data_IF_502414297734
#
_entry.id   IF_502414297734
#
_cell.length_a   1.000
_cell.length_b   1.000
_cell.length_c   1.000
_cell.angle_alpha   90.00
_cell.angle_beta   90.00
_cell.angle_gamma   90.00
#
_symmetry.space_group_name_H-M   'P 1'
#
loop_
_entity.id
_entity.type
_entity.pdbx_description
1 polymer ?
#
# COMPACT_ATOMS: atom_id res chain seq x y z
N UNK A 1 -3.02 -0.23 -21.27
CA UNK A 1 -2.08 -1.44 -21.55
C UNK A 1 -1.51 -1.55 -23.09
N UNK A 2 0.04 -1.08 -23.14
CA UNK A 2 0.59 -1.36 -24.61
C UNK A 2 1.62 -2.30 -24.23
N UNK A 3 0.92 -3.69 -24.75
CA UNK A 3 1.70 -4.47 -24.57
C UNK A 3 2.74 -4.96 -25.90
N UNK A 4 4.10 -5.65 -25.39
CA UNK A 4 5.41 -6.23 -26.36
C UNK A 4 4.47 -7.02 -27.48
N UNK A 5 4.65 -6.71 -28.32
CA UNK A 5 4.06 -8.02 -29.90
C UNK A 5 4.59 -9.23 -29.64
N UNK A 6 5.66 -9.89 -28.69
CA UNK A 6 6.64 -10.55 -28.61
C UNK A 6 5.31 -11.39 -27.28
N UNK A 7 5.20 -10.84 -26.73
CA UNK A 7 3.87 -11.31 -25.79
C UNK A 7 2.98 -11.86 -26.66
N UNK A 8 2.48 -11.65 -27.28
CA UNK A 8 1.24 -11.70 -28.11
C UNK A 8 1.52 -13.07 -29.24
N UNK A 9 3.31 -13.58 -29.64
CA UNK A 9 3.53 -14.38 -30.02
C UNK A 9 3.66 -16.09 -29.08
N UNK A 10 3.58 -15.56 -27.89
CA UNK A 10 3.58 -16.66 -27.18
C UNK A 10 2.43 -17.32 -26.82
N UNK A 11 2.42 -18.78 -27.56
CA UNK A 11 0.92 -19.27 -27.42
C UNK A 11 -0.33 -19.55 -26.38
N UNK A 12 0.42 -19.38 -24.98
CA UNK A 12 -0.37 -19.50 -23.59
C UNK A 12 -0.89 -18.00 -23.24
N UNK A 13 -0.20 -16.96 -23.50
CA UNK A 13 -0.48 -15.76 -23.19
C UNK A 13 -1.30 -15.61 -24.33
N UNK A 14 -0.57 -15.50 -26.04
CA UNK A 14 -2.21 -14.95 -26.77
C UNK A 14 -3.15 -15.73 -26.34
N UNK A 15 -3.13 -17.30 -26.08
CA UNK A 15 -4.28 -18.36 -25.86
C UNK A 15 -5.30 -17.30 -24.41
N UNK A 16 -4.91 -17.58 -23.33
CA UNK A 16 -5.03 -16.30 -22.10
C UNK A 16 -6.18 -14.70 -22.58
N UNK A 17 -5.07 -14.35 -23.05
CA UNK A 17 -5.50 -12.81 -23.60
C UNK A 17 -6.77 -12.78 -24.29
N UNK A 18 -6.79 -13.85 -25.52
CA UNK A 18 -7.86 -13.66 -25.70
C UNK A 18 -9.19 -14.10 -25.08
N UNK A 19 -8.84 -15.25 -23.99
CA UNK A 19 -10.00 -15.58 -23.55
C UNK A 19 -10.50 -14.31 -22.41
N UNK A 20 -9.72 -13.74 -22.07
CA UNK A 20 -9.56 -12.65 -21.03
C UNK A 20 -10.54 -10.89 -21.65
N UNK A 21 -9.97 -10.70 -22.66
CA UNK A 21 -10.65 -10.03 -24.01
C UNK A 21 -12.41 -10.55 -23.92
N UNK A 22 -12.60 -11.15 -24.38
CA UNK A 22 -13.66 -12.14 -24.18
C UNK A 22 -14.74 -12.54 -23.29
N UNK A 23 -13.96 -12.32 -22.31
CA UNK A 23 -14.87 -13.00 -21.01
C UNK A 23 -14.06 -11.87 -19.76
N UNK A 24 -14.02 -10.70 -19.50
CA UNK A 24 -13.70 -10.01 -18.23
C UNK A 24 -13.96 -10.93 -16.96
N UNK A 25 -14.65 -11.52 -16.79
CA UNK A 25 -15.27 -12.27 -15.57
C UNK A 25 -13.99 -13.93 -15.49
N UNK A 26 -13.56 -13.64 -15.76
CA UNK A 26 -12.51 -15.20 -16.52
C UNK A 26 -11.46 -14.96 -15.62
N UNK A 27 -11.18 -16.07 -14.65
CA UNK A 27 -9.51 -16.10 -14.01
C UNK A 27 -8.96 -16.66 -14.17
N UNK A 28 -8.88 -15.96 -15.98
CA UNK A 28 -7.40 -16.17 -16.73
C UNK A 28 -6.37 -15.35 -16.62
N UNK A 29 -6.59 -13.98 -16.26
CA UNK A 29 -6.25 -12.86 -15.42
C UNK A 29 -4.96 -13.10 -14.65
N UNK A 30 -5.02 -14.02 -14.06
CA UNK A 30 -3.57 -14.77 -13.04
C UNK A 30 -2.20 -15.25 -13.93
N UNK A 31 -2.97 -16.59 -14.45
CA UNK A 31 -2.14 -17.09 -15.64
C UNK A 31 -1.54 -15.90 -16.24
N UNK A 32 -1.76 -14.98 -16.91
CA UNK A 32 -1.63 -13.44 -17.68
C UNK A 32 -0.46 -13.00 -16.97
N UNK A 33 -0.88 -12.14 -15.71
CA UNK A 33 0.05 -11.76 -15.01
C UNK A 33 0.98 -12.38 -14.57
N UNK A 34 1.14 -13.47 -14.50
CA UNK A 34 2.01 -14.65 -13.77
C UNK A 34 3.01 -14.76 -15.17
N UNK A 35 2.51 -14.53 -16.73
CA UNK A 35 3.59 -14.63 -17.77
C UNK A 35 4.28 -12.89 -17.74
N UNK A 36 3.28 -11.88 -17.56
CA UNK A 36 3.95 -11.05 -17.03
C UNK A 36 4.93 -10.23 -16.56
N UNK A 37 4.68 -10.91 -15.13
CA UNK A 37 5.72 -11.01 -14.43
C UNK A 37 6.79 -11.36 -14.66
N UNK A 38 6.94 -12.87 -15.38
CA UNK A 38 8.08 -13.86 -15.35
C UNK A 38 8.98 -12.84 -16.52
N UNK A 39 8.33 -12.06 -17.56
CA UNK A 39 9.05 -11.72 -18.54
C UNK A 39 9.34 -9.86 -18.10
N UNK A 40 9.28 -9.62 -16.76
CA UNK A 40 9.55 -8.45 -16.10
C UNK A 40 8.93 -7.08 -16.36
N UNK A 41 7.43 -7.59 -17.07
CA UNK A 41 6.73 -6.52 -17.32
C UNK A 41 5.69 -6.47 -15.67
N UNK A 42 5.81 -5.63 -15.30
CA UNK A 42 5.76 -5.88 -13.66
C UNK A 42 4.04 -4.48 -13.59
N UNK A 43 4.64 -3.54 -14.45
CA UNK A 43 3.48 -2.57 -14.62
C UNK A 43 2.31 -3.06 -14.96
N UNK A 44 2.47 -3.99 -16.21
CA UNK A 44 1.40 -4.71 -16.94
C UNK A 44 0.47 -5.52 -16.25
N UNK A 45 1.87 -6.35 -15.89
CA UNK A 45 1.06 -7.66 -14.79
C UNK A 45 0.44 -6.76 -13.80
N UNK A 46 0.69 -5.73 -13.24
CA UNK A 46 -0.12 -4.97 -12.12
C UNK A 46 -1.52 -5.08 -12.41
N UNK A 47 -1.52 -3.64 -13.87
CA UNK A 47 -2.53 -3.09 -14.52
C UNK A 47 -3.66 -4.58 -14.55
N UNK A 48 -2.89 -6.08 -15.04
CA UNK A 48 -3.95 -6.77 -15.17
C UNK A 48 -4.15 -8.10 -13.99
N UNK A 49 -4.00 -7.58 -12.92
CA UNK A 49 -4.17 -7.99 -11.59
C UNK A 49 -5.11 -7.44 -11.13
N UNK A 50 -5.14 -6.08 -11.00
CA UNK A 50 -5.90 -4.91 -10.50
C UNK A 50 -7.48 -5.06 -11.60
N UNK A 51 -7.41 -5.18 -12.55
CA UNK A 51 -8.44 -5.02 -13.07
C UNK A 51 -9.06 -6.93 -13.27
N UNK A 52 -8.53 -8.05 -12.85
CA UNK A 52 -9.11 -8.95 -12.68
C UNK A 52 -9.87 -8.72 -11.84
N UNK A 53 -8.97 -8.45 -10.39
CA UNK A 53 -9.61 -8.69 -8.99
C UNK A 53 -10.92 -7.38 -8.88
N UNK A 54 -11.39 -6.24 -9.77
CA UNK A 54 -12.41 -5.37 -10.09
C UNK A 54 -13.43 -6.26 -10.19
N UNK A 55 -13.40 -7.45 -10.54
CA UNK A 55 -14.55 -8.23 -10.77
C UNK A 55 -14.45 -9.67 -10.06
N UNK A 56 -13.45 -10.19 -9.84
CA UNK A 56 -13.21 -11.12 -8.72
C UNK A 56 -12.21 -10.76 -7.60
N UNK A 57 -13.17 -10.13 -6.95
CA UNK A 57 -12.33 -9.42 -5.22
C UNK A 57 -11.86 -10.24 -4.13
N UNK A 58 -12.70 -11.61 -4.10
CA UNK A 58 -12.38 -12.72 -3.20
C UNK A 58 -11.51 -13.97 -3.71
N UNK A 59 -10.84 -12.98 -4.90
CA UNK A 59 -9.82 -14.01 -5.65
C UNK A 59 -8.64 -14.66 -4.82
N UNK A 60 -8.37 -15.16 -4.04
CA UNK A 60 -7.25 -15.85 -3.16
C UNK A 60 -5.96 -15.87 -4.41
N UNK A 61 -6.18 -16.33 -5.44
CA UNK A 61 -4.93 -16.76 -6.58
C UNK A 61 -4.46 -15.73 -6.93
N UNK A 62 -5.76 -14.41 -7.50
CA UNK A 62 -5.93 -13.54 -7.46
C UNK A 62 -4.59 -12.10 -6.86
N UNK A 63 -5.34 -12.21 -5.58
CA UNK A 63 -4.70 -11.41 -4.45
C UNK A 63 -3.12 -11.76 -4.33
N UNK A 64 -3.36 -12.93 -4.23
CA UNK A 64 -1.73 -13.33 -4.16
C UNK A 64 -0.90 -12.98 -5.16
N UNK A 65 -1.09 -13.54 -6.52
CA UNK A 65 -0.64 -12.72 -7.86
C UNK A 65 0.02 -11.30 -7.73
N UNK A 66 -1.27 -10.99 -7.11
CA UNK A 66 -1.00 -9.24 -7.17
C UNK A 66 0.47 -8.74 -6.17
N UNK A 67 0.09 -9.64 -5.01
CA UNK A 67 0.85 -9.44 -3.89
C UNK A 67 2.62 -9.77 -4.17
N UNK A 68 2.76 -11.11 -5.03
CA UNK A 68 3.97 -10.84 -5.85
C UNK A 68 4.15 -9.98 -6.89
N UNK A 69 3.61 -9.81 -7.44
CA UNK A 69 3.88 -8.08 -8.24
C UNK A 69 4.38 -6.92 -7.47
N UNK A 70 3.74 -6.74 -6.38
CA UNK A 70 4.47 -5.38 -5.62
C UNK A 70 5.75 -5.81 -5.12
N UNK A 71 5.80 -7.41 -4.66
CA UNK A 71 7.12 -7.55 -4.18
C UNK A 71 8.37 -7.56 -4.87
N UNK A 72 8.02 -7.96 -6.27
CA UNK A 72 8.75 -7.46 -7.47
C UNK A 72 9.02 -6.14 -8.05
N UNK A 73 8.32 -5.52 -7.16
CA UNK A 73 8.01 -3.87 -7.57
C UNK A 73 8.58 -3.27 -6.89
N UNK A 74 9.23 -3.97 -5.50
CA UNK A 74 9.74 -3.24 -4.31
C UNK A 74 8.17 -2.43 -3.14
N UNK A 75 7.18 -2.47 -3.88
CA UNK A 75 5.86 -2.17 -3.25
C UNK A 75 6.04 -3.07 -1.99
N UNK A 76 6.69 -2.98 -1.21
CA UNK A 76 6.72 -4.13 0.13
C UNK A 76 5.59 -4.06 1.17
N UNK A 77 5.16 -2.80 1.43
CA UNK A 77 4.18 -2.55 2.21
C UNK A 77 2.52 -3.62 1.72
N UNK A 78 2.53 -2.74 0.56
CA UNK A 78 1.04 -3.59 -0.57
C UNK A 78 1.46 -4.99 -0.51
N UNK A 79 2.37 -5.53 -0.95
CA UNK A 79 2.50 -6.82 -1.06
C UNK A 79 2.33 -7.11 0.25
N UNK A 80 3.10 -6.62 1.54
CA UNK A 80 2.76 -7.30 3.02
C UNK A 80 1.22 -6.99 3.40
N UNK A 81 0.65 -6.04 3.22
CA UNK A 81 -1.14 -5.92 3.63
C UNK A 81 -2.19 -7.40 2.72
N UNK A 82 -1.50 -7.27 1.24
CA UNK A 82 -2.41 -8.29 0.91
C UNK A 82 -2.12 -9.60 1.50
N UNK A 83 -1.02 -10.03 1.67
CA UNK A 83 0.04 -11.34 2.39
C UNK A 83 -1.03 -11.79 3.73
N UNK A 84 -1.11 -10.66 4.59
CA UNK A 84 -1.74 -10.44 5.64
C UNK A 84 -3.05 -10.88 5.72
N UNK A 85 -3.87 -10.03 4.70
CA UNK A 85 -5.29 -10.37 4.53
C UNK A 85 -5.53 -11.75 4.30
N UNK A 86 -4.78 -12.04 3.16
CA UNK A 86 -5.08 -13.76 3.05
C UNK A 86 -5.07 -14.50 4.07
N UNK A 87 -3.95 -14.52 4.82
CA UNK A 87 -3.76 -15.21 5.97
C UNK A 87 -4.86 -15.41 6.98
N UNK A 88 -5.54 -14.03 6.90
CA UNK A 88 -6.60 -13.95 7.88
C UNK A 88 -7.86 -14.53 7.56
N UNK A 89 -7.77 -14.26 6.37
CA UNK A 89 -9.03 -15.43 5.51
C UNK A 89 -8.59 -16.99 5.44
N UNK A 90 -7.12 -17.23 4.70
CA UNK A 90 -6.83 -18.70 4.38
C UNK A 90 -5.56 -18.81 5.23
N UNK A 91 -5.39 -19.38 6.79
CA UNK A 91 -4.63 -19.06 7.31
C UNK A 91 -3.56 -20.05 7.12
N UNK A 92 -3.98 -21.04 6.29
CA UNK A 92 -3.04 -22.46 5.61
C UNK A 92 -2.55 -22.33 4.81
N UNK A 93 -3.01 -20.95 4.03
CA UNK A 93 -2.35 -20.63 2.63
C UNK A 93 -0.68 -20.10 2.56
N UNK A 94 0.08 -21.50 2.23
CA UNK A 94 1.57 -21.43 2.28
C UNK A 94 2.25 -20.95 1.62
N UNK A 95 1.72 -20.90 0.22
CA UNK A 95 2.63 -19.31 -0.35
C UNK A 95 2.52 -18.26 -0.14
N UNK A 96 1.49 -17.64 0.38
CA UNK A 96 1.25 -16.54 1.12
C UNK A 96 1.88 -16.20 2.42
N UNK A 97 2.32 -17.45 2.96
CA UNK A 97 3.21 -17.44 4.17
C UNK A 97 4.32 -16.60 3.65
N UNK A 98 5.26 -17.86 3.15
CA UNK A 98 6.20 -17.49 2.13
C UNK A 98 6.85 -16.79 1.90
N UNK A 99 5.77 -15.62 1.19
CA UNK A 99 6.15 -14.22 0.30
C UNK A 99 5.98 -13.48 2.04
N UNK A 100 5.24 -13.62 2.98
CA UNK A 100 5.47 -12.86 4.04
C UNK A 100 6.83 -12.42 4.96
N UNK A 101 7.48 -14.14 4.68
CA UNK A 101 8.85 -14.63 5.38
C UNK A 101 9.77 -13.88 4.38
N UNK A 102 9.55 -13.87 3.33
CA UNK A 102 10.60 -13.08 2.45
C UNK A 102 10.45 -11.57 2.34
N UNK A 103 9.70 -11.25 2.47
CA UNK A 103 9.12 -9.42 2.73
C UNK A 103 9.73 -9.44 4.08
N UNK A 104 9.54 -9.85 5.30
CA UNK A 104 10.14 -9.58 6.60
C UNK A 104 11.53 -10.02 6.81
N UNK A 105 12.00 -10.40 5.73
CA UNK A 105 14.05 -10.83 5.70
C UNK A 105 14.39 -9.90 5.17
N UNK A 106 13.53 -9.38 4.38
CA UNK A 106 14.50 -8.16 3.21
C UNK A 106 14.42 -7.31 4.40
N UNK A 107 15.49 -6.11 5.01
CA UNK A 107 16.29 -5.36 5.28
C UNK A 107 15.33 -3.93 5.45
N UNK A 108 14.73 -3.64 6.15
CA UNK A 108 13.81 -2.42 6.08
C UNK A 108 14.69 -1.41 6.05
N UNK A 109 15.00 -0.95 4.64
CA UNK A 109 15.53 0.64 4.74
C UNK A 109 14.33 1.18 4.59
N UNK A 110 14.09 2.23 6.16
CA UNK A 110 12.81 2.77 6.65
C UNK A 110 11.63 2.90 6.16
N UNK A 111 10.49 2.17 6.35
CA UNK A 111 8.84 2.14 6.30
C UNK A 111 8.81 2.89 7.49
N UNK A 112 9.04 4.49 7.42
CA UNK A 112 8.55 5.03 8.11
C UNK A 112 6.73 4.92 8.07
N UNK A 113 6.20 4.15 9.09
CA UNK A 113 4.78 4.83 9.06
C UNK A 113 3.90 3.39 8.33
N UNK A 114 3.56 2.34 8.34
CA UNK A 114 2.70 1.35 8.98
C UNK A 114 2.09 1.06 9.57
N UNK A 115 1.61 1.56 10.46
CA UNK A 115 0.50 1.35 11.72
C UNK A 115 -0.94 1.90 12.25
N UNK A 116 -1.58 1.52 11.03
CA UNK A 116 -3.02 1.46 10.90
C UNK A 116 -3.02 0.09 12.23
N UNK A 117 -4.04 0.91 13.65
CA UNK A 117 -4.64 -0.06 14.22
C UNK A 117 -6.49 -0.24 13.68
N UNK A 118 -6.54 -1.36 13.28
CA UNK A 118 -7.88 -1.49 13.35
C UNK A 118 -8.58 -1.35 14.17
N UNK A 119 -9.94 -0.88 13.92
CA UNK A 119 -10.81 0.28 14.88
C UNK A 119 -10.99 -0.97 16.17
N UNK A 120 -10.63 -2.28 16.65
CA UNK A 120 -11.89 -2.40 17.36
C UNK A 120 -11.27 -3.68 18.80
N UNK A 121 -10.33 -3.37 19.23
CA UNK A 121 -9.74 -4.47 20.09
C UNK A 121 -9.28 -3.78 21.48
N UNK A 122 -8.39 -2.71 21.77
CA UNK A 122 -8.29 -2.56 23.28
C UNK A 122 -8.74 -0.87 23.44
N UNK A 123 -10.05 -0.71 23.26
CA UNK A 123 -10.52 0.13 24.71
C UNK A 123 -10.79 -1.06 26.25
N UNK A 124 -9.68 -0.91 26.62
CA UNK A 124 -9.32 -0.66 28.37
C UNK A 124 -8.35 -1.02 28.24
N UNK A 125 -7.76 0.18 28.48
CA UNK A 125 -7.31 0.49 29.69
C UNK A 125 -7.13 1.87 29.84
N UNK A 126 -7.26 2.51 30.82
CA UNK A 126 -7.99 4.07 31.25
C UNK A 126 -6.69 4.94 31.03
N UNK A 127 -7.11 6.18 30.03
CA UNK A 127 -6.38 7.69 29.80
C UNK A 127 -4.97 7.42 29.21
N UNK A 128 -5.00 8.44 27.97
CA UNK A 128 -3.91 9.40 27.92
C UNK A 128 -4.59 9.56 26.16
N UNK A 129 -5.51 10.39 25.84
CA UNK A 129 -5.40 11.65 25.71
C UNK A 129 -5.30 12.12 24.38
N UNK A 130 -6.33 12.76 23.58
CA UNK A 130 -6.11 13.93 22.48
C UNK A 130 -4.94 14.45 22.00
N UNK A 131 -3.94 13.77 21.53
CA UNK A 131 -2.46 14.43 21.22
C UNK A 131 -1.74 13.42 19.97
N UNK A 132 -2.17 12.85 19.22
CA UNK A 132 -1.15 12.44 18.26
C UNK A 132 -0.97 12.76 16.62
N UNK A 133 -2.26 13.38 16.37
CA UNK A 133 -2.47 14.28 15.30
C UNK A 133 -1.82 15.59 14.53
N UNK A 134 -1.55 16.31 16.09
CA UNK A 134 -0.93 17.66 15.81
C UNK A 134 0.55 17.73 16.50
N UNK A 135 1.42 17.67 14.99
CA UNK A 135 2.47 17.92 15.45
C UNK A 135 2.96 19.17 14.46
N UNK A 136 4.20 19.18 14.63
CA UNK A 136 4.94 20.05 14.23
C UNK A 136 4.90 20.40 12.40
N UNK A 137 4.53 18.67 12.08
CA UNK A 137 5.75 18.99 10.36
C UNK A 137 3.66 18.99 9.55
N UNK A 138 2.45 18.94 10.92
CA UNK A 138 1.77 18.74 9.86
C UNK A 138 1.35 20.60 9.89
N UNK A 139 1.65 21.24 10.64
CA UNK A 139 1.85 22.64 10.55
C UNK A 139 2.51 23.36 9.44
N UNK A 140 3.73 22.68 9.19
CA UNK A 140 4.61 23.08 8.42
C UNK A 140 4.03 22.43 6.81
N UNK A 141 2.86 22.35 6.84
CA UNK A 141 2.23 21.00 5.30
C UNK A 141 1.25 22.05 5.18
N UNK A 142 0.37 22.64 6.15
CA UNK A 142 -0.53 23.38 6.14
C UNK A 142 -0.09 24.64 6.04
N UNK A 143 0.92 25.62 6.10
CA UNK A 143 1.84 26.51 6.21
C UNK A 143 2.35 26.92 4.74
N UNK A 144 2.81 25.47 3.80
CA UNK A 144 3.12 25.30 2.55
C UNK A 144 1.72 25.29 1.60
N UNK A 145 0.88 25.09 2.16
CA UNK A 145 -0.44 25.02 1.60
C UNK A 145 -1.03 26.53 1.25
N UNK A 146 -0.96 27.37 2.38
CA UNK A 146 -1.18 28.55 2.18
C UNK A 146 -2.45 28.47 3.38
N UNK A 147 -2.47 27.59 4.08
CA UNK A 147 -3.60 27.72 5.27
C UNK A 147 -2.78 28.80 6.72
N UNK A 148 -2.24 29.28 6.35
CA UNK A 148 -1.21 29.58 7.43
C UNK A 148 -2.15 29.92 8.95
N UNK A 149 -3.35 30.55 9.08
CA UNK A 149 -4.30 30.41 9.93
C UNK A 149 -4.04 28.80 10.79
N UNK A 150 -4.45 27.90 10.08
CA UNK A 150 -4.29 26.70 10.54
C UNK A 150 -3.09 26.15 11.56
N UNK A 151 -2.12 26.27 10.09
CA UNK A 151 -1.20 25.91 10.66
C UNK A 151 -0.68 26.63 12.18
N UNK A 152 -0.65 28.08 12.16
CA UNK A 152 -1.06 28.93 13.64
C UNK A 152 -1.65 28.40 14.91
N UNK A 153 -2.41 28.03 14.80
CA UNK A 153 -3.51 27.19 15.82
C UNK A 153 -2.61 25.66 16.27
N UNK A 154 -2.43 24.93 15.24
CA UNK A 154 -1.83 23.67 15.21
C UNK A 154 -0.38 23.99 16.70
N UNK A 155 0.81 25.71 15.98
CA UNK A 155 1.54 25.74 16.68
C UNK A 155 1.69 25.90 17.87
N UNK A 156 0.75 26.84 18.10
CA UNK A 156 0.06 27.39 19.25
C UNK A 156 -0.37 26.05 20.49
N UNK A 157 -1.14 25.15 20.06
CA UNK A 157 -1.64 24.22 20.99
C UNK A 157 -0.25 23.40 21.47
N UNK A 158 0.71 23.27 20.17
CA UNK A 158 1.65 22.65 20.38
C UNK A 158 2.72 23.58 21.39
N UNK A 159 3.07 24.69 21.53
CA UNK A 159 3.53 25.57 22.52
C UNK A 159 3.42 25.64 23.45
N UNK A 160 1.88 25.47 24.04
CA UNK A 160 1.22 25.44 25.01
C UNK A 160 1.57 24.42 25.93
N UNK A 161 1.31 23.21 24.95
CA UNK A 161 1.73 21.87 25.67
C UNK A 161 3.05 21.83 26.06
N UNK A 162 4.42 22.19 24.96
CA UNK A 162 5.78 21.83 25.15
C UNK A 162 6.04 23.67 24.62
N UNK A 163 6.52 24.43 25.60
CA UNK A 163 6.89 25.77 25.81
C UNK A 163 8.37 25.60 25.26
N UNK A 164 9.42 24.79 24.94
CA UNK A 164 10.87 24.66 24.72
C UNK A 164 10.91 23.82 23.08
N UNK A 165 9.83 23.58 22.74
CA UNK A 165 9.99 23.13 21.57
C UNK A 165 10.46 24.14 20.33
N UNK A 166 11.74 24.39 19.97
CA UNK A 166 12.46 24.97 19.28
C UNK A 166 11.77 25.33 17.83
N UNK A 167 11.71 24.20 16.97
CA UNK A 167 11.09 23.58 15.84
C UNK A 167 9.57 24.52 15.36
N UNK A 168 8.55 24.34 16.65
CA UNK A 168 7.59 24.71 16.54
C UNK A 168 7.66 26.57 16.54
N UNK A 169 8.51 26.82 17.80
CA UNK A 169 8.72 28.52 17.60
C UNK A 169 9.18 28.96 16.95
N UNK A 170 10.69 28.74 15.91
CA UNK A 170 10.95 29.48 14.55
C UNK A 170 10.02 29.06 13.23
N UNK A 171 8.94 28.06 13.38
CA UNK A 171 8.04 28.03 12.30
C UNK A 171 6.90 29.07 12.45
N UNK A 172 6.36 29.30 13.97
CA UNK A 172 5.80 29.91 14.13
C UNK A 172 5.76 31.87 13.89
N UNK A 173 7.37 31.85 13.87
CA UNK A 173 8.13 33.41 13.87
C UNK A 173 8.42 33.54 12.52
N UNK A 174 8.31 32.30 11.58
CA UNK A 174 8.30 32.73 9.82
C UNK A 174 7.20 32.66 9.47
N UNK A 175 5.84 32.60 10.09
CA UNK A 175 4.41 32.97 9.60
C UNK A 175 3.98 34.27 10.01
N UNK A 176 4.53 34.82 9.04
CA UNK A 176 4.06 36.36 9.31
C UNK A 176 2.54 36.37 8.40
#
# INVERSE_FOLDING_TARGET
MNLPEELLKHPHFSRYYRTWNKNPLSLVFVPLAQICREQGLLSEAREICEQGLVHHPHSVSGRLMLAKIYFDLEELDQAKKLAEEILQEMPAQGEARLLLERIQRCPRAELVEASTPTREELIQTKGITASLWENVTMAQIYADQGEVKVARQILDRILTRDATHSKARQLREGLK
#
